data_IF_031639682864
#
_entry.id   IF_031639682864
#
_cell.length_a   1.000
_cell.length_b   1.000
_cell.length_c   1.000
_cell.angle_alpha   90.00
_cell.angle_beta   90.00
_cell.angle_gamma   90.00
#
_symmetry.space_group_name_H-M   'P 1'
#
loop_
_entity.id
_entity.type
_entity.pdbx_description
1 polymer ?
#
# COMPACT_ATOMS: atom_id res chain seq x y z
N UNK A 1 -57.45 -12.29 -22.68
CA UNK A 1 -56.79 -11.73 -23.65
C UNK A 1 -55.71 -10.49 -22.26
N UNK A 2 -54.40 -11.24 -21.98
CA UNK A 2 -53.38 -10.83 -21.46
C UNK A 2 -52.83 -10.17 -21.46
N UNK A 3 -51.69 -8.69 -22.34
CA UNK A 3 -51.64 -7.94 -22.88
C UNK A 3 -50.07 -8.00 -21.70
N UNK A 4 -49.03 -8.86 -21.99
CA UNK A 4 -47.95 -8.97 -21.36
C UNK A 4 -46.89 -7.86 -21.88
N UNK A 5 -47.15 -6.80 -21.53
CA UNK A 5 -46.39 -5.34 -21.57
C UNK A 5 -44.69 -6.09 -21.68
N UNK A 6 -43.79 -6.15 -22.63
CA UNK A 6 -42.55 -6.74 -22.89
C UNK A 6 -41.77 -5.31 -22.00
N UNK A 7 -41.02 -5.60 -21.07
CA UNK A 7 -40.47 -4.49 -20.05
C UNK A 7 -39.28 -4.16 -21.38
N UNK A 8 -38.74 -2.62 -21.49
CA UNK A 8 -38.36 -2.17 -22.11
C UNK A 8 -36.79 -2.64 -22.00
N UNK A 9 -36.04 -3.42 -22.86
CA UNK A 9 -34.66 -3.52 -22.91
C UNK A 9 -33.85 -2.54 -22.37
N UNK A 10 -32.97 -2.75 -21.49
CA UNK A 10 -32.12 -1.99 -20.57
C UNK A 10 -31.66 -1.47 -21.59
N UNK A 11 -31.50 0.59 -21.68
CA UNK A 11 -30.99 0.94 -22.81
C UNK A 11 -28.96 0.79 -22.47
N UNK A 12 -28.64 0.21 -23.48
CA UNK A 12 -27.13 0.10 -23.02
C UNK A 12 -26.45 1.11 -22.91
N UNK A 13 -26.36 1.49 -21.64
CA UNK A 13 -25.60 2.45 -21.08
C UNK A 13 -24.42 3.65 -21.65
N UNK A 14 -24.81 5.09 -22.20
CA UNK A 14 -23.86 5.71 -23.36
C UNK A 14 -22.68 5.40 -22.36
N UNK A 15 -21.57 5.04 -23.43
CA UNK A 15 -20.66 3.97 -23.04
C UNK A 15 -20.04 5.99 -22.87
N UNK A 16 -18.98 5.77 -21.28
CA UNK A 16 -18.18 6.65 -21.23
C UNK A 16 -16.96 6.39 -22.13
N UNK A 17 -16.63 7.60 -22.39
CA UNK A 17 -15.96 8.09 -23.44
C UNK A 17 -14.04 7.98 -22.90
N UNK A 18 -14.16 7.37 -21.88
CA UNK A 18 -13.17 6.84 -20.98
C UNK A 18 -12.33 6.19 -21.54
N UNK A 19 -11.29 6.23 -22.34
CA UNK A 19 -10.18 4.84 -23.13
C UNK A 19 -9.06 4.49 -22.12
N UNK A 20 -9.30 3.22 -21.78
CA UNK A 20 -8.37 3.18 -20.66
C UNK A 20 -6.62 3.44 -21.17
N UNK A 21 -5.84 3.93 -20.56
CA UNK A 21 -4.47 4.27 -21.37
C UNK A 21 -3.96 2.72 -21.26
N UNK A 22 -3.56 2.65 -22.33
CA UNK A 22 -3.14 1.35 -22.90
C UNK A 22 -1.43 1.23 -22.86
N UNK A 23 -0.37 0.60 -22.35
CA UNK A 23 0.76 0.49 -22.35
C UNK A 23 1.13 -0.23 -23.41
N UNK A 24 2.67 0.20 -24.02
CA UNK A 24 3.05 -0.12 -25.51
C UNK A 24 2.51 -1.56 -25.41
N UNK A 25 3.59 -2.54 -24.68
CA UNK A 25 3.42 -4.02 -24.71
C UNK A 25 2.03 -4.67 -24.49
N UNK A 26 1.20 -3.95 -24.42
CA UNK A 26 -0.37 -4.32 -24.43
C UNK A 26 -0.95 -4.26 -25.98
N UNK A 27 -0.70 -2.81 -26.61
CA UNK A 27 -0.95 -2.89 -27.31
C UNK A 27 -0.28 -3.31 -28.84
N UNK A 28 0.76 -4.46 -28.36
CA UNK A 28 1.87 -5.08 -29.39
C UNK A 28 0.58 -6.53 -29.33
N UNK A 29 0.58 -6.67 -28.13
CA UNK A 29 -0.34 -8.58 -27.96
C UNK A 29 -1.55 -8.08 -28.64
N UNK A 30 -1.98 -6.93 -28.75
CA UNK A 30 -3.65 -6.27 -29.39
C UNK A 30 -3.30 -6.40 -31.23
N UNK A 31 -2.38 -6.09 -31.38
CA UNK A 31 -1.92 -5.55 -32.98
C UNK A 31 -1.93 -6.45 -33.86
N UNK A 32 -2.90 -6.64 -35.15
CA UNK A 32 -3.15 -7.62 -35.97
C UNK A 32 -1.76 -8.14 -37.26
N UNK A 33 -0.90 -8.62 -36.84
CA UNK A 33 0.18 -8.89 -37.97
C UNK A 33 -0.68 -9.22 -38.99
N UNK A 34 0.45 -9.48 -40.34
CA UNK A 34 -0.13 -9.94 -41.75
C UNK A 34 -1.12 -11.00 -41.98
N UNK A 35 -0.92 -12.18 -40.59
CA UNK A 35 -1.33 -13.59 -41.01
C UNK A 35 -2.85 -12.94 -40.49
N UNK A 36 -3.84 -11.56 -39.75
CA UNK A 36 -4.73 -12.01 -39.76
C UNK A 36 -4.90 -11.99 -38.08
N UNK A 37 -4.04 -12.62 -37.65
CA UNK A 37 -4.57 -13.22 -35.74
C UNK A 37 -3.22 -12.39 -34.92
N UNK A 38 -4.04 -11.68 -33.67
CA UNK A 38 -3.08 -11.34 -32.84
C UNK A 38 -2.87 -12.28 -31.85
N UNK A 39 -1.43 -11.69 -31.02
CA UNK A 39 -1.01 -12.59 -30.12
C UNK A 39 -2.14 -12.76 -29.32
N UNK A 40 -2.42 -11.84 -28.43
CA UNK A 40 -3.47 -12.36 -27.50
C UNK A 40 -4.63 -13.22 -28.25
N UNK A 41 -4.96 -13.19 -29.40
CA UNK A 41 -6.19 -14.27 -29.97
C UNK A 41 -4.97 -15.48 -30.13
N UNK A 42 -4.14 -16.05 -30.38
CA UNK A 42 -3.23 -17.04 -30.20
C UNK A 42 -3.04 -17.78 -28.85
N UNK A 43 -2.78 -16.71 -27.85
CA UNK A 43 -2.81 -17.05 -26.52
C UNK A 43 -4.15 -17.70 -25.86
N UNK A 44 -5.13 -16.66 -26.35
CA UNK A 44 -6.61 -17.24 -25.87
C UNK A 44 -6.63 -18.52 -26.39
N UNK A 45 -6.86 -18.67 -27.63
CA UNK A 45 -6.84 -20.34 -27.99
C UNK A 45 -6.00 -21.20 -27.57
N UNK A 46 -4.75 -21.18 -26.93
CA UNK A 46 -4.24 -22.10 -26.28
C UNK A 46 -4.57 -22.40 -24.88
N UNK A 47 -4.79 -20.96 -23.79
CA UNK A 47 -5.69 -21.27 -22.82
C UNK A 47 -6.89 -22.00 -22.64
N UNK A 48 -7.90 -21.95 -23.81
CA UNK A 48 -8.97 -22.53 -23.77
C UNK A 48 -9.98 -22.14 -22.63
N UNK A 49 -9.66 -20.90 -22.06
CA UNK A 49 -10.98 -20.27 -21.25
C UNK A 49 -10.16 -18.97 -20.90
N UNK A 50 -10.71 -18.34 -19.94
CA UNK A 50 -9.94 -17.31 -19.17
C UNK A 50 -8.84 -17.00 -18.70
N UNK A 51 -8.22 -16.35 -18.87
CA UNK A 51 -6.52 -16.25 -18.54
C UNK A 51 -5.81 -14.93 -18.17
N UNK A 52 -4.92 -14.55 -17.56
CA UNK A 52 -4.43 -13.21 -17.63
C UNK A 52 -2.70 -13.28 -18.57
N UNK A 53 -2.46 -12.31 -18.80
CA UNK A 53 -1.14 -11.57 -19.47
C UNK A 53 -0.35 -10.66 -18.24
N UNK A 54 0.61 -11.52 -17.89
CA UNK A 54 1.33 -10.64 -16.46
C UNK A 54 2.71 -10.05 -17.02
N UNK A 55 2.67 -9.48 -17.34
CA UNK A 55 4.32 -8.63 -17.75
C UNK A 55 5.51 -7.98 -16.52
N UNK A 56 6.00 -9.44 -16.50
CA UNK A 56 7.41 -9.32 -15.12
C UNK A 56 8.34 -8.02 -15.07
N UNK A 57 8.68 -7.78 -16.39
CA UNK A 57 9.74 -6.62 -17.12
C UNK A 57 8.95 -5.36 -16.27
N UNK A 58 7.85 -5.17 -16.60
CA UNK A 58 7.30 -3.76 -16.46
C UNK A 58 6.83 -3.44 -14.91
N UNK A 59 6.53 -4.77 -14.22
CA UNK A 59 6.71 -5.04 -13.24
C UNK A 59 7.61 -4.27 -12.43
N UNK A 60 8.73 -5.12 -12.66
CA UNK A 60 10.14 -4.53 -12.18
C UNK A 60 10.61 -3.26 -12.62
N UNK A 61 10.27 -2.63 -13.71
CA UNK A 61 10.36 -1.25 -13.64
C UNK A 61 9.76 -0.22 -12.80
N UNK A 62 8.25 -0.57 -12.31
CA UNK A 62 7.67 -0.02 -11.61
C UNK A 62 8.36 0.01 -9.99
N UNK A 63 8.56 -1.09 -9.77
CA UNK A 63 9.50 -1.14 -8.41
C UNK A 63 10.83 -0.86 -8.31
N UNK A 64 11.70 -0.29 -9.57
CA UNK A 64 12.69 0.47 -9.44
C UNK A 64 12.38 1.77 -9.47
N UNK A 65 11.38 2.48 -10.46
CA UNK A 65 11.02 3.57 -10.42
C UNK A 65 10.23 4.41 -8.99
N UNK A 66 9.84 3.24 -8.28
CA UNK A 66 9.80 4.04 -6.76
C UNK A 66 10.65 4.01 -5.90
N UNK A 67 11.93 2.84 -5.90
CA UNK A 67 13.42 3.15 -5.10
C UNK A 67 14.15 4.07 -5.81
N UNK A 68 14.04 4.40 -7.06
CA UNK A 68 15.08 5.89 -7.70
C UNK A 68 14.35 6.87 -7.03
N UNK A 69 13.16 7.41 -6.78
CA UNK A 69 12.83 8.55 -6.22
C UNK A 69 13.18 8.52 -4.72
N UNK A 70 13.21 7.69 -3.65
CA UNK A 70 14.24 7.83 -2.59
C UNK A 70 15.25 7.63 -2.91
N UNK A 71 16.14 7.04 -4.01
CA UNK A 71 17.75 7.66 -4.28
C UNK A 71 17.74 9.09 -4.36
N UNK A 72 16.85 9.61 -5.13
CA UNK A 72 17.00 10.84 -5.58
C UNK A 72 17.02 11.82 -4.53
N UNK A 73 16.39 11.36 -3.30
CA UNK A 73 15.67 11.97 -2.36
C UNK A 73 17.39 12.14 -1.21
N UNK A 74 17.88 10.65 -1.54
CA UNK A 74 19.05 10.42 -0.56
C UNK A 74 18.28 9.67 0.99
N UNK A 75 17.15 8.67 0.49
CA UNK A 75 16.47 8.33 1.70
C UNK A 75 16.96 6.62 1.40
N UNK A 76 17.45 6.59 2.59
CA UNK A 76 17.73 4.86 2.73
C UNK A 76 16.38 3.63 2.80
N UNK A 77 15.74 3.35 1.93
CA UNK A 77 14.35 2.59 1.73
C UNK A 77 14.41 1.39 1.31
N UNK A 78 13.06 0.84 1.76
CA UNK A 78 12.96 -0.58 0.97
C UNK A 78 11.71 -0.77 0.75
N UNK A 79 11.49 -1.33 -0.72
CA UNK A 79 10.10 -1.23 -1.90
C UNK A 79 9.43 -2.63 -1.02
N UNK A 80 8.63 -2.96 -0.32
CA UNK A 80 7.59 -3.99 -0.31
C UNK A 80 6.50 -3.91 -1.58
N UNK A 81 6.62 -5.26 -1.90
CA UNK A 81 5.58 -5.66 -2.66
C UNK A 81 4.45 -6.36 -1.98
N UNK A 82 3.19 -5.59 -1.72
CA UNK A 82 2.30 -5.77 -0.95
C UNK A 82 1.62 -7.23 -1.98
N UNK A 83 2.04 -8.86 -1.81
CA UNK A 83 1.85 -9.61 -2.31
C UNK A 83 -0.06 -10.00 -2.25
N UNK A 84 -0.77 -9.37 -1.44
CA UNK A 84 -2.31 -9.44 -1.24
C UNK A 84 -3.07 -8.89 -2.65
N UNK A 85 -2.21 -7.85 -3.00
CA UNK A 85 -2.82 -6.74 -4.31
C UNK A 85 -2.49 -7.97 -5.49
N UNK A 86 -2.08 -8.80 -6.32
CA UNK A 86 -1.66 -9.86 -6.69
C UNK A 86 -0.98 -10.87 -6.31
N UNK A 87 -2.03 -12.09 -6.22
CA UNK A 87 -1.17 -13.33 -5.53
C UNK A 87 -0.28 -14.24 -6.81
N UNK A 88 -0.04 -13.84 -7.90
CA UNK A 88 0.62 -14.62 -8.93
C UNK A 88 1.74 -14.89 -8.83
N UNK A 89 1.92 -15.93 -8.68
CA UNK A 89 3.50 -16.92 -8.00
C UNK A 89 4.57 -16.16 -8.70
N UNK A 90 4.78 -15.64 -10.05
CA UNK A 90 5.58 -14.97 -10.88
C UNK A 90 6.39 -13.81 -9.86
N UNK A 91 5.75 -12.78 -9.13
CA UNK A 91 6.17 -11.84 -9.19
C UNK A 91 6.70 -11.84 -7.70
N UNK A 92 7.01 -12.83 -6.82
CA UNK A 92 7.96 -12.96 -5.78
C UNK A 92 9.17 -13.42 -5.98
N UNK A 93 9.73 -13.99 -7.22
CA UNK A 93 11.17 -14.03 -8.11
C UNK A 93 11.44 -12.74 -8.09
N UNK A 94 10.32 -11.92 -9.51
CA UNK A 94 10.44 -10.52 -9.71
C UNK A 94 10.94 -9.73 -8.82
N UNK A 95 10.08 -9.61 -7.55
CA UNK A 95 10.45 -8.45 -6.84
C UNK A 95 12.17 -8.81 -5.95
N UNK A 96 12.59 -10.31 -5.75
CA UNK A 96 13.45 -11.03 -4.55
C UNK A 96 15.00 -10.07 -6.17
N UNK A 97 14.68 -10.86 -7.22
CA UNK A 97 16.15 -10.62 -8.10
C UNK A 97 16.07 -9.22 -8.36
N UNK A 98 15.09 -7.80 -7.91
CA UNK A 98 15.73 -6.59 -8.35
C UNK A 98 16.18 -6.36 -6.62
N UNK A 99 15.95 -7.14 -5.88
CA UNK A 99 16.72 -6.51 -4.36
C UNK A 99 15.85 -5.78 -3.64
N UNK A 100 14.34 -6.19 -3.82
CA UNK A 100 13.37 -5.88 -2.72
C UNK A 100 12.39 -6.48 -2.39
N UNK A 101 11.80 -6.16 -1.32
CA UNK A 101 11.20 -6.98 -0.27
C UNK A 101 9.38 -6.84 -0.54
N UNK A 102 8.77 -8.29 0.24
CA UNK A 102 7.44 -8.45 0.59
C UNK A 102 6.63 -8.52 1.62
N UNK A 103 5.68 -7.48 1.37
CA UNK A 103 4.51 -7.51 2.20
C UNK A 103 3.53 -8.74 2.05
N UNK A 104 3.37 -9.97 2.91
CA UNK A 104 2.57 -10.97 2.84
C UNK A 104 1.61 -10.89 3.89
N UNK A 105 0.16 -11.26 4.06
CA UNK A 105 -0.95 -11.22 4.81
C UNK A 105 -1.40 -12.19 5.15
N UNK A 106 -1.06 -13.39 5.01
CA UNK A 106 -1.27 -14.94 5.36
C UNK A 106 -0.09 -15.92 5.19
N UNK A 107 -0.50 -16.73 5.84
CA UNK A 107 0.22 -18.00 6.25
C UNK A 107 0.57 -18.74 4.77
N UNK A 108 -0.21 -19.35 3.99
CA UNK A 108 0.07 -19.35 2.12
C UNK A 108 0.81 -18.17 1.77
N UNK A 109 0.93 -16.47 1.93
CA UNK A 109 2.20 -15.92 1.68
C UNK A 109 2.99 -16.21 2.00
N UNK A 110 3.01 -16.13 3.00
CA UNK A 110 4.39 -16.34 3.74
C UNK A 110 5.39 -17.56 3.52
N UNK A 111 4.66 -18.36 3.49
CA UNK A 111 5.43 -20.03 3.30
C UNK A 111 5.54 -19.63 1.86
N UNK A 112 5.04 -18.99 0.88
CA UNK A 112 5.03 -19.17 -0.65
C UNK A 112 6.32 -18.41 -0.77
N UNK A 113 6.21 -17.22 -0.13
CA UNK A 113 7.54 -16.02 -0.19
C UNK A 113 8.84 -17.49 0.34
N UNK A 114 8.54 -17.59 1.33
CA UNK A 114 10.11 -18.40 1.98
C UNK A 114 10.65 -19.78 0.95
N UNK A 115 9.01 -20.16 0.25
CA UNK A 115 9.59 -21.47 0.08
C UNK A 115 9.93 -20.88 -1.44
N UNK A 116 9.87 -19.68 -2.11
CA UNK A 116 10.75 -19.56 -3.48
C UNK A 116 12.18 -18.93 -2.88
N UNK A 117 12.39 -18.58 -1.61
CA UNK A 117 14.04 -18.39 -1.68
C UNK A 117 14.15 -16.91 -1.18
N UNK A 118 12.69 -16.25 -0.64
CA UNK A 118 13.14 -14.77 0.07
C UNK A 118 13.51 -15.04 1.76
N UNK A 119 14.69 -14.28 1.58
CA UNK A 119 14.82 -14.17 2.88
C UNK A 119 14.08 -13.71 3.90
N UNK A 120 13.66 -14.24 5.43
CA UNK A 120 13.02 -13.57 6.29
C UNK A 120 13.29 -12.15 6.63
N UNK A 121 14.11 -11.74 6.08
CA UNK A 121 14.81 -10.18 6.46
C UNK A 121 13.53 -9.28 5.63
N UNK A 122 13.82 -10.09 4.30
CA UNK A 122 13.16 -9.37 3.42
C UNK A 122 11.58 -9.57 3.33
N UNK A 123 11.03 -9.73 4.26
CA UNK A 123 9.54 -9.93 4.79
C UNK A 123 8.92 -9.09 5.86
N UNK A 124 7.76 -8.48 5.42
CA UNK A 124 6.97 -8.03 6.48
C UNK A 124 5.53 -9.08 6.41
N UNK A 125 5.30 -9.45 7.60
CA UNK A 125 3.51 -9.85 8.09
C UNK A 125 2.93 -8.65 8.39
N UNK A 126 1.55 -8.05 7.09
CA UNK A 126 0.67 -7.43 7.67
C UNK A 126 -0.70 -8.08 7.58
N UNK A 127 -1.63 -7.04 8.03
CA UNK A 127 -2.81 -7.66 8.17
C UNK A 127 -3.27 -7.54 9.97
N UNK A 128 -4.66 -6.90 9.44
CA UNK A 128 -5.13 -6.35 11.20
C UNK A 128 -5.58 -7.50 11.83
N UNK A 129 -5.72 -8.38 11.53
CA UNK A 129 -5.69 -9.81 12.47
C UNK A 129 -4.84 -10.90 12.15
N UNK A 130 -3.95 -11.89 12.57
CA UNK A 130 -3.08 -13.02 12.29
C UNK A 130 -3.20 -13.84 13.03
N UNK A 131 -3.15 -15.01 12.52
CA UNK A 131 -3.54 -16.42 13.15
C UNK A 131 -2.45 -16.93 13.68
N UNK A 132 -2.27 -17.11 15.00
CA UNK A 132 -1.65 -18.05 16.12
C UNK A 132 -0.41 -18.71 14.91
N UNK A 133 -1.09 -19.63 13.90
CA UNK A 133 0.02 -20.09 12.60
C UNK A 133 0.76 -19.35 11.97
N UNK A 134 0.41 -18.30 11.58
CA UNK A 134 1.12 -17.53 11.01
C UNK A 134 2.45 -16.80 11.79
N UNK A 135 1.79 -15.74 12.85
CA UNK A 135 2.49 -15.46 13.72
C UNK A 135 3.60 -16.45 14.34
N UNK A 136 3.31 -18.15 15.17
CA UNK A 136 4.33 -18.76 15.45
C UNK A 136 5.55 -18.98 13.96
N UNK A 137 5.45 -18.92 12.77
CA UNK A 137 5.56 -19.40 12.19
C UNK A 137 6.98 -17.93 11.58
N UNK A 138 6.02 -16.37 11.61
CA UNK A 138 7.13 -15.23 11.40
C UNK A 138 7.92 -15.21 12.53
N UNK A 139 7.67 -15.51 13.36
CA UNK A 139 8.16 -15.19 14.76
C UNK A 139 9.81 -16.35 15.21
N UNK A 140 9.59 -17.41 14.45
CA UNK A 140 10.62 -18.62 14.35
C UNK A 140 11.55 -17.84 13.27
N UNK A 141 10.95 -17.45 12.12
CA UNK A 141 11.50 -17.10 11.02
C UNK A 141 12.35 -15.70 11.38
N UNK A 142 11.47 -15.00 12.57
CA UNK A 142 12.46 -13.45 12.57
C UNK A 142 12.14 -12.55 11.73
N UNK A 143 10.87 -12.80 10.68
CA UNK A 143 9.75 -11.93 9.93
C UNK A 143 9.27 -10.69 10.83
N UNK A 144 9.80 -9.42 10.33
CA UNK A 144 9.11 -8.30 10.79
C UNK A 144 7.79 -8.65 10.54
N UNK A 145 7.04 -7.66 12.28
CA UNK A 145 5.68 -7.97 12.04
C UNK A 145 4.88 -6.55 12.36
N UNK A 146 3.79 -6.42 11.34
CA UNK A 146 3.14 -4.99 11.42
C UNK A 146 1.74 -5.15 12.38
N UNK A 147 2.28 -4.74 13.22
CA UNK A 147 0.83 -4.99 15.07
C UNK A 147 -0.21 -3.50 14.48
N UNK A 148 -1.41 -4.69 14.62
CA UNK A 148 -2.53 -3.39 14.60
C UNK A 148 -2.83 -3.05 15.91
N UNK A 149 -3.02 -3.37 17.16
CA UNK A 149 -3.61 -3.39 17.88
C UNK A 149 -2.99 -3.93 19.37
N UNK A 150 -2.93 -3.17 20.11
CA UNK A 150 -2.62 -3.81 21.64
C UNK A 150 -2.31 -5.31 22.09
N UNK A 151 -4.25 -5.74 22.02
CA UNK A 151 -4.10 -7.12 22.28
C UNK A 151 -3.12 -8.07 21.08
N UNK A 152 -2.69 -7.88 19.90
CA UNK A 152 -2.50 -8.27 19.07
C UNK A 152 -0.81 -8.30 19.46
N UNK A 153 -0.48 -7.02 20.44
CA UNK A 153 0.93 -7.10 20.56
C UNK A 153 1.13 -7.80 21.94
N UNK A 154 0.70 -8.25 22.53
CA UNK A 154 0.57 -9.03 24.01
C UNK A 154 0.44 -10.42 23.37
N UNK A 155 -0.11 -10.80 22.52
CA UNK A 155 -0.33 -11.97 21.96
C UNK A 155 1.16 -12.24 21.20
N UNK A 156 1.47 -11.69 20.63
CA UNK A 156 2.73 -11.33 20.16
C UNK A 156 3.92 -12.10 20.95
N UNK A 157 4.01 -11.43 21.95
CA UNK A 157 4.69 -11.11 23.47
C UNK A 157 4.56 -12.26 24.06
N UNK A 158 3.49 -12.87 24.17
CA UNK A 158 3.75 -14.31 24.72
C UNK A 158 4.33 -15.21 24.26
N UNK A 159 3.74 -15.36 22.67
CA UNK A 159 4.28 -16.37 22.15
C UNK A 159 5.88 -16.06 21.91
N UNK A 160 6.19 -14.75 21.39
CA UNK A 160 7.93 -14.80 21.83
C UNK A 160 8.24 -15.77 22.81
N UNK A 161 7.82 -15.53 23.92
CA UNK A 161 8.16 -16.09 25.38
C UNK A 161 8.41 -17.51 24.72
N UNK A 162 6.86 -18.06 25.05
CA UNK A 162 6.69 -19.34 24.90
C UNK A 162 8.09 -20.15 23.99
N UNK A 163 8.29 -19.49 22.84
CA UNK A 163 8.89 -19.75 21.41
C UNK A 163 10.53 -19.44 21.90
N UNK A 164 10.70 -19.51 23.02
CA UNK A 164 12.25 -18.32 23.74
C UNK A 164 12.61 -17.34 22.42
N UNK A 165 12.19 -16.81 21.75
CA UNK A 165 12.47 -15.82 20.52
C UNK A 165 12.64 -14.49 21.62
N UNK A 166 13.82 -14.05 21.63
CA UNK A 166 14.31 -12.33 21.98
C UNK A 166 14.08 -11.19 20.49
N UNK A 167 13.68 -10.43 21.21
CA UNK A 167 13.65 -9.50 20.36
C UNK A 167 13.32 -9.26 18.75
N UNK A 168 12.10 -10.17 18.74
CA UNK A 168 11.06 -10.07 17.76
C UNK A 168 10.59 -8.89 16.94
N UNK A 169 11.36 -8.22 15.82
CA UNK A 169 11.20 -7.15 15.26
C UNK A 169 9.37 -6.67 15.19
N UNK A 170 9.03 -5.88 15.56
CA UNK A 170 7.77 -5.57 15.29
C UNK A 170 7.44 -3.85 14.67
N UNK A 171 6.75 -3.38 14.19
CA UNK A 171 6.08 -2.42 13.48
C UNK A 171 4.62 -2.12 13.85
N UNK A 172 4.53 -1.18 14.98
CA UNK A 172 3.20 -0.37 15.11
C UNK A 172 2.07 0.47 14.12
N UNK A 173 0.87 -0.04 14.19
CA UNK A 173 0.62 0.52 13.31
C UNK A 173 -0.58 1.69 14.18
N UNK A 174 -0.07 2.76 13.83
CA UNK A 174 -1.07 4.09 14.27
C UNK A 174 -1.89 4.46 13.28
N UNK A 175 -3.28 4.85 14.59
CA UNK A 175 -4.40 5.29 13.38
C UNK A 175 -3.69 6.51 12.74
N UNK A 176 -4.99 7.32 12.35
CA UNK A 176 -4.03 8.46 11.33
C UNK A 176 -5.17 9.40 12.09
N UNK A 177 -4.79 10.44 12.94
CA UNK A 177 -5.64 11.49 13.08
C UNK A 177 -6.50 12.07 12.19
N UNK A 178 -6.37 12.21 10.94
CA UNK A 178 -7.09 12.70 9.61
C UNK A 178 -8.15 11.62 9.54
N UNK A 179 -7.88 10.29 9.58
CA UNK A 179 -9.23 9.43 9.55
C UNK A 179 -9.67 8.80 10.15
N UNK A 180 -9.94 9.11 11.60
CA UNK A 180 -10.34 8.10 12.96
C UNK A 180 -11.53 7.12 12.91
N UNK A 181 -12.47 7.55 11.68
CA UNK A 181 -13.23 6.28 11.36
C UNK A 181 -12.40 5.20 10.93
N UNK A 182 -11.40 5.14 10.38
CA UNK A 182 -10.80 3.35 10.03
C UNK A 182 -10.57 2.79 11.95
N UNK A 183 -10.85 1.32 10.84
CA UNK A 183 -11.07 0.38 12.30
C UNK A 183 -9.66 0.01 12.89
N UNK A 184 -8.45 0.26 11.63
CA UNK A 184 -7.39 -0.34 11.60
C UNK A 184 -5.96 0.67 12.38
N UNK A 185 -5.59 0.53 13.59
CA UNK A 185 -4.23 1.02 13.91
C UNK A 185 -4.67 1.50 15.21
N UNK A 186 -4.13 1.89 16.08
CA UNK A 186 -4.06 2.07 17.85
C UNK A 186 -3.72 3.58 17.74
N UNK A 187 -4.24 4.70 18.65
CA UNK A 187 -3.61 5.50 18.53
C UNK A 187 -2.30 6.05 19.59
N UNK A 188 -1.35 7.20 18.96
CA UNK A 188 0.07 6.96 19.64
C UNK A 188 -0.05 7.41 20.91
N UNK A 189 -0.68 7.77 21.94
CA UNK A 189 -1.58 7.89 23.43
C UNK A 189 -0.99 6.53 24.19
N UNK A 190 -2.16 5.64 23.21
CA UNK A 190 -2.70 4.06 23.97
C UNK A 190 -1.24 3.64 23.31
N UNK A 191 -0.68 3.37 22.15
CA UNK A 191 0.69 2.76 21.88
C UNK A 191 1.79 2.95 23.06
N UNK A 192 1.80 4.46 23.42
CA UNK A 192 2.92 4.74 24.43
C UNK A 192 2.44 3.90 25.04
N UNK A 193 1.41 4.27 26.42
CA UNK A 193 1.26 3.56 27.49
C UNK A 193 1.23 2.23 27.15
N UNK A 194 1.26 1.16 26.47
CA UNK A 194 1.40 -0.38 25.91
C UNK A 194 2.69 -0.86 26.15
N UNK A 195 3.45 -0.05 25.34
CA UNK A 195 4.78 0.02 25.03
C UNK A 195 5.69 -0.09 26.15
N UNK A 196 5.01 0.74 27.38
CA UNK A 196 5.82 1.36 28.35
C UNK A 196 5.54 0.27 29.21
N UNK A 197 4.08 -0.39 29.81
CA UNK A 197 3.75 -1.83 30.43
C UNK A 197 4.67 -2.53 29.84
N UNK A 198 5.28 -2.82 28.67
CA UNK A 198 5.72 -3.89 28.16
C UNK A 198 7.00 -4.37 28.73
N UNK A 199 7.84 -2.76 28.47
CA UNK A 199 8.76 -2.45 29.12
C UNK A 199 8.97 -2.90 30.74
N UNK A 200 8.35 -2.15 31.68
CA UNK A 200 8.27 -2.70 33.10
C UNK A 200 8.22 -4.30 33.20
N UNK A 201 7.94 -5.24 32.20
CA UNK A 201 7.50 -6.61 32.41
C UNK A 201 9.40 -6.86 32.41
N UNK A 202 9.72 -7.86 33.33
CA UNK A 202 11.30 -8.44 33.21
C UNK A 202 11.95 -9.43 32.51
N UNK A 203 11.32 -9.81 30.90
CA UNK A 203 11.38 -10.29 29.61
C UNK A 203 10.78 -9.60 28.74
N UNK A 204 10.71 -9.20 27.84
CA UNK A 204 10.35 -9.18 26.56
C UNK A 204 10.89 -9.61 25.39
N UNK A 205 9.49 -9.97 24.48
CA UNK A 205 10.37 -10.61 23.88
C UNK A 205 10.42 -10.08 23.02
N UNK A 206 10.14 -8.74 22.21
CA UNK A 206 9.32 -7.84 21.02
C UNK A 206 10.65 -6.83 21.19
N UNK A 207 11.21 -6.27 20.16
CA UNK A 207 11.74 -5.50 19.85
C UNK A 207 10.63 -4.25 18.82
N UNK A 208 10.59 -3.18 19.05
CA UNK A 208 9.80 -2.26 18.52
C UNK A 208 10.33 -1.39 17.31
N UNK A 209 10.87 -1.79 16.27
CA UNK A 209 11.24 -1.33 15.24
C UNK A 209 11.00 0.01 14.46
N UNK A 210 9.61 0.46 15.26
CA UNK A 210 9.36 1.80 14.45
C UNK A 210 7.59 1.45 14.26
N UNK A 211 7.04 2.32 12.89
CA UNK A 211 5.81 2.47 12.99
C UNK A 211 5.66 2.46 11.26
N UNK A 212 4.06 2.20 11.74
CA UNK A 212 3.28 1.88 10.45
C UNK A 212 2.24 2.40 10.13
N UNK A 213 1.64 2.89 9.11
CA UNK A 213 0.11 3.62 9.04
C UNK A 213 -0.19 3.33 7.56
N UNK A 214 -1.45 3.34 7.21
CA UNK A 214 -1.90 3.37 6.06
C UNK A 214 -3.29 4.13 5.85
N UNK A 215 -3.36 5.19 4.78
CA UNK A 215 -4.50 6.12 4.45
C UNK A 215 -5.43 5.67 3.40
N UNK A 216 -6.66 6.00 3.89
CA UNK A 216 -7.51 5.74 2.27
C UNK A 216 -7.51 7.18 2.03
N UNK A 217 -7.48 7.16 0.37
CA UNK A 217 -7.33 7.65 -0.63
C UNK A 217 -5.64 7.82 -1.01
N UNK A 218 -5.56 8.95 -1.74
CA UNK A 218 -4.65 9.26 -2.80
C UNK A 218 -4.02 10.42 -2.14
N UNK A 219 -4.62 11.12 -0.96
CA UNK A 219 -3.86 12.87 -1.22
C UNK A 219 -2.49 12.41 -0.15
N UNK A 220 -1.20 13.12 -1.13
CA UNK A 220 0.34 12.97 -0.88
C UNK A 220 0.59 14.09 0.32
N UNK A 221 -0.61 15.32 0.07
CA UNK A 221 -0.39 15.80 1.57
C UNK A 221 -0.63 15.53 2.62
N UNK A 222 -1.91 14.90 2.91
CA UNK A 222 -2.17 13.83 3.93
C UNK A 222 -1.10 13.18 4.53
N UNK A 223 -0.41 12.07 3.51
CA UNK A 223 0.41 11.34 4.12
C UNK A 223 1.78 11.72 4.19
N UNK A 224 2.24 12.85 3.50
CA UNK A 224 3.06 13.72 4.08
C UNK A 224 3.19 14.33 6.02
N UNK A 225 1.37 15.14 6.08
CA UNK A 225 1.55 15.37 7.54
C UNK A 225 1.67 13.94 8.36
N UNK A 226 0.85 13.00 8.10
CA UNK A 226 0.86 11.47 8.83
C UNK A 226 2.51 11.44 9.46
N UNK A 227 3.28 10.93 7.76
CA UNK A 227 4.40 10.68 8.29
C UNK A 227 5.29 11.41 8.94
N UNK A 228 5.27 12.67 9.22
CA UNK A 228 5.89 13.68 9.85
C UNK A 228 5.64 13.90 11.63
N UNK A 229 4.48 13.50 11.48
CA UNK A 229 3.57 12.68 13.11
C UNK A 229 4.63 11.31 13.53
N UNK A 230 4.23 10.75 12.74
CA UNK A 230 4.82 9.26 12.68
C UNK A 230 6.42 9.33 13.40
N UNK A 231 7.49 10.42 12.62
CA UNK A 231 8.43 10.62 13.19
C UNK A 231 8.92 11.19 13.87
N UNK A 232 8.13 12.09 14.44
CA UNK A 232 7.89 12.84 16.34
C UNK A 232 7.44 11.29 16.92
N UNK A 233 6.70 10.93 16.90
CA UNK A 233 6.49 9.63 17.63
C UNK A 233 7.53 8.47 17.85
N UNK A 234 8.30 8.73 16.83
CA UNK A 234 9.55 7.36 16.85
C UNK A 234 10.52 8.11 17.41
N UNK A 235 10.44 9.34 17.51
CA UNK A 235 11.67 9.80 18.33
C UNK A 235 11.27 9.80 20.11
N UNK A 236 10.00 10.04 20.17
CA UNK A 236 9.56 9.67 21.67
C UNK A 236 10.15 8.10 22.53
N UNK A 237 9.68 7.39 20.60
CA UNK A 237 9.88 5.88 21.25
C UNK A 237 10.98 5.79 21.59
N UNK A 238 12.20 6.08 20.66
CA UNK A 238 13.58 5.93 21.21
C UNK A 238 14.05 6.71 22.48
N UNK A 239 13.76 7.66 22.42
CA UNK A 239 14.09 8.07 24.12
C UNK A 239 13.43 7.20 24.89
N UNK A 240 12.11 6.45 24.76
CA UNK A 240 11.66 5.55 25.78
C UNK A 240 12.47 3.65 25.49
N UNK A 241 13.99 3.98 24.72
CA UNK A 241 14.92 3.00 24.48
C UNK A 241 14.28 1.92 23.85
N UNK A 242 13.21 2.11 22.64
CA UNK A 242 12.71 1.18 21.62
C UNK A 242 13.84 1.87 20.39
N UNK A 243 14.05 0.47 19.43
CA UNK A 243 14.71 0.57 18.37
C UNK A 243 14.11 2.08 17.39
N UNK A 244 13.13 1.79 17.21
CA UNK A 244 12.24 2.90 16.58
C UNK A 244 13.06 3.41 15.30
N UNK A 245 13.47 2.47 14.06
CA UNK A 245 14.01 3.07 13.65
C UNK A 245 13.79 3.26 11.49
N UNK A 246 12.17 2.39 11.59
CA UNK A 246 11.40 2.21 10.59
C UNK A 246 10.34 2.96 10.51
N UNK A 247 10.30 3.64 9.15
CA UNK A 247 8.68 4.39 9.08
C UNK A 247 8.16 3.56 7.57
N UNK A 248 7.27 2.63 8.01
CA UNK A 248 6.03 2.15 6.68
C UNK A 248 5.17 3.37 6.43
N UNK A 249 5.54 4.43 5.44
CA UNK A 249 4.49 4.94 5.20
C UNK A 249 2.84 4.22 4.14
N UNK A 250 2.76 2.86 4.00
CA UNK A 250 2.01 2.35 3.57
C UNK A 250 1.57 2.24 2.31
N UNK A 251 1.15 1.74 1.97
CA UNK A 251 0.58 1.30 -0.04
C UNK A 251 -0.18 2.61 -0.19
N UNK A 252 -0.97 2.19 -1.13
CA UNK A 252 -2.16 3.50 -1.82
C UNK A 252 -1.93 4.10 -2.94
N UNK A 253 -1.13 3.98 -3.39
CA UNK A 253 -0.33 5.16 -4.52
C UNK A 253 -1.44 5.12 -5.56
N UNK A 254 -1.52 6.22 -6.04
CA UNK A 254 -2.51 6.64 -7.53
C UNK A 254 -1.74 5.89 -8.71
N UNK A 255 -2.68 5.51 -9.55
CA UNK A 255 -2.58 4.87 -10.81
C UNK A 255 -2.64 5.68 -11.75
N UNK A 256 -2.52 6.16 -13.06
CA UNK A 256 -3.32 6.43 -14.11
C UNK A 256 -3.86 5.16 -15.02
N UNK A 257 -5.47 5.34 -14.83
CA UNK A 257 -5.95 4.40 -15.75
C UNK A 257 -6.29 5.06 -17.09
N UNK A 258 -6.04 6.26 -17.26
CA UNK A 258 -6.57 6.92 -18.24
C UNK A 258 -6.01 7.85 -18.72
N UNK A 259 -5.94 8.76 -19.63
CA UNK A 259 -5.34 9.74 -20.09
C UNK A 259 -5.80 11.36 -19.26
N UNK A 260 -5.29 12.10 -18.13
CA UNK A 260 -5.31 13.21 -17.58
C UNK A 260 -6.65 13.90 -18.09
N UNK A 261 -6.59 14.39 -19.35
CA UNK A 261 -6.89 15.36 -20.08
C UNK A 261 -8.54 14.64 -20.25
N UNK A 262 -8.75 13.33 -21.02
CA UNK A 262 -10.12 12.30 -20.63
C UNK A 262 -10.86 12.35 -19.38
N UNK A 263 -9.90 12.25 -18.42
CA UNK A 263 -10.10 11.96 -16.96
C UNK A 263 -10.72 13.47 -16.61
N UNK A 264 -10.42 14.48 -16.99
CA UNK A 264 -10.86 15.72 -16.30
C UNK A 264 -12.54 16.42 -17.64
N UNK A 265 -12.22 15.77 -18.66
CA UNK A 265 -13.56 15.93 -19.59
C UNK A 265 -14.58 14.95 -19.06
N UNK A 266 -14.24 13.66 -18.36
CA UNK A 266 -14.78 13.04 -18.08
C UNK A 266 -16.02 13.37 -16.65
N UNK A 267 -14.96 13.74 -15.73
CA UNK A 267 -15.44 14.45 -14.56
C UNK A 267 -16.36 15.48 -14.61
N UNK A 268 -16.13 16.56 -15.84
CA UNK A 268 -17.00 17.76 -15.95
C UNK A 268 -18.51 17.08 -16.34
N UNK A 269 -18.74 16.31 -17.55
CA UNK A 269 -19.53 15.30 -18.19
C UNK A 269 -20.18 14.67 -16.87
N UNK A 270 -20.02 13.98 -15.82
CA UNK A 270 -20.54 13.53 -14.73
C UNK A 270 -20.98 14.51 -14.20
N UNK A 271 -20.45 15.28 -13.39
CA UNK A 271 -20.83 16.35 -12.21
C UNK A 271 -21.91 17.41 -13.00
N UNK A 272 -22.07 17.56 -14.13
CA UNK A 272 -23.32 18.43 -15.21
C UNK A 272 -24.10 17.48 -15.88
N UNK A 273 -24.11 16.57 -15.51
CA UNK A 273 -25.14 15.01 -15.78
C UNK A 273 -26.53 15.29 -15.28
N UNK A 274 -27.67 15.36 -15.66
CA UNK A 274 -28.57 15.81 -15.12
C UNK A 274 -29.13 14.36 -14.67
N UNK A 275 -28.77 13.12 -15.32
CA UNK A 275 -29.01 11.69 -14.48
C UNK A 275 -27.62 10.91 -14.64
N UNK A 276 -27.15 10.82 -13.18
CA UNK A 276 -25.71 10.38 -12.88
C UNK A 276 -26.00 8.51 -12.92
N UNK A 277 -27.43 8.08 -13.08
CA UNK A 277 -27.70 6.41 -13.40
C UNK A 277 -26.93 6.41 -14.70
N UNK A 278 -26.75 7.19 -15.48
CA UNK A 278 -25.88 6.74 -17.27
C UNK A 278 -24.42 6.69 -16.67
N UNK A 279 -24.07 6.67 -15.42
CA UNK A 279 -22.36 6.72 -15.40
C UNK A 279 -22.44 5.54 -13.99
N UNK A 280 -23.52 5.42 -13.22
CA UNK A 280 -23.01 4.59 -11.98
C UNK A 280 -24.29 4.29 -11.47
N UNK A 281 -24.41 2.62 -11.33
CA UNK A 281 -25.31 1.77 -11.27
C UNK A 281 -26.38 2.61 -9.53
N UNK A 282 -25.78 2.89 -8.49
CA UNK A 282 -26.52 3.43 -8.08
C UNK A 282 -27.06 5.11 -8.03
N UNK A 283 -26.71 5.69 -8.66
CA UNK A 283 -27.20 7.06 -8.72
C UNK A 283 -26.14 8.37 -8.14
N UNK A 284 -25.30 7.41 -7.33
CA UNK A 284 -24.25 7.74 -6.48
C UNK A 284 -22.79 8.00 -7.49
N UNK A 285 -22.30 9.27 -7.34
CA UNK A 285 -21.30 9.57 -7.94
C UNK A 285 -20.62 8.93 -6.31
N UNK A 286 -19.42 8.36 -6.53
CA UNK A 286 -18.02 7.72 -5.42
C UNK A 286 -17.50 9.20 -5.02
N UNK A 287 -17.43 9.64 -3.43
CA UNK A 287 -16.75 11.14 -3.63
C UNK A 287 -15.24 11.16 -3.91
N UNK A 288 -14.56 12.08 -4.58
CA UNK A 288 -13.67 12.30 -5.24
C UNK A 288 -13.58 11.39 -6.77
N UNK A 289 -14.56 10.53 -7.38
CA UNK A 289 -14.68 10.17 -8.67
C UNK A 289 -13.36 8.69 -8.36
N UNK A 290 -13.14 8.23 -7.57
CA UNK A 290 -12.26 7.59 -7.15
C UNK A 290 -12.44 5.86 -7.41
N UNK A 291 -12.09 5.32 -7.85
CA UNK A 291 -10.34 5.15 -7.81
C UNK A 291 -9.57 5.65 -9.18
N UNK A 292 -10.35 6.03 -10.02
CA UNK A 292 -10.08 5.97 -11.55
C UNK A 292 -9.22 7.27 -12.48
N UNK A 293 -8.75 7.94 -11.37
CA UNK A 293 -8.93 9.45 -11.88
C UNK A 293 -6.84 9.75 -12.26
N UNK A 294 -6.21 10.20 -13.59
CA UNK A 294 -5.46 10.79 -13.76
C UNK A 294 -5.19 12.13 -12.81
N UNK A 295 -5.14 11.86 -11.31
CA UNK A 295 -4.68 13.08 -11.07
C UNK A 295 -3.71 14.23 -10.84
N UNK A 296 -3.12 13.58 -12.30
CA UNK A 296 -1.78 13.98 -12.56
C UNK A 296 -0.43 13.32 -12.03
N UNK A 297 -0.45 13.07 -11.05
CA UNK A 297 0.65 12.35 -10.50
C UNK A 297 0.68 11.15 -9.63
N UNK A 298 0.98 9.71 -10.71
CA UNK A 298 1.26 8.61 -10.46
C UNK A 298 2.05 8.10 -9.39
N UNK A 299 1.92 6.86 -9.02
CA UNK A 299 2.52 5.95 -8.20
C UNK A 299 4.15 7.05 -7.53
N UNK A 300 5.03 6.85 -8.52
CA UNK A 300 6.13 7.65 -8.15
C UNK A 300 6.13 8.98 -7.90
N UNK A 301 5.79 9.56 -8.75
CA UNK A 301 5.48 10.89 -9.08
C UNK A 301 5.08 11.96 -7.43
N UNK A 302 4.01 10.41 -7.07
CA UNK A 302 3.29 10.85 -5.70
C UNK A 302 4.18 10.65 -4.54
N UNK A 303 4.93 9.82 -4.81
CA UNK A 303 6.18 9.50 -3.59
C UNK A 303 7.10 10.60 -4.09
N UNK A 304 7.14 11.13 -4.62
CA UNK A 304 8.02 12.18 -5.17
C UNK A 304 7.79 13.80 -4.33
N UNK A 305 6.19 13.76 -4.76
CA UNK A 305 5.38 14.84 -3.90
C UNK A 305 5.41 14.77 -2.36
N UNK A 306 5.43 13.87 -2.04
CA UNK A 306 5.20 13.27 -0.35
C UNK A 306 6.91 13.18 0.63
N UNK A 307 7.97 13.01 -0.73
CA UNK A 307 8.90 13.37 -0.05
C UNK A 307 9.39 14.77 0.48
N UNK A 308 8.96 15.73 -0.59
CA UNK A 308 9.42 17.01 -1.18
C UNK A 308 8.74 17.50 -0.09
N UNK A 309 7.71 17.16 0.47
CA UNK A 309 6.32 17.90 1.24
C UNK A 309 7.23 18.51 2.59
N UNK A 310 6.78 19.71 3.09
CA UNK A 310 7.21 20.37 4.06
C UNK A 310 5.91 20.24 5.15
N UNK A 311 6.18 19.84 6.97
CA UNK A 311 5.73 19.96 7.59
C UNK A 311 4.93 21.24 8.11
N UNK A 312 3.58 21.69 7.35
CA UNK A 312 2.73 22.33 7.63
C UNK A 312 2.39 22.60 9.28
N UNK A 313 3.07 22.20 10.17
CA UNK A 313 2.49 22.18 11.93
C UNK A 313 2.04 23.22 12.29
N UNK A 314 0.41 23.77 12.74
CA UNK A 314 0.74 25.07 13.56
C UNK A 314 0.28 24.66 14.79
N UNK A 315 1.10 23.50 15.33
CA UNK A 315 0.55 23.03 17.06
C UNK A 315 2.42 22.07 17.07
N UNK A 316 3.03 23.39 17.17
CA UNK A 316 4.06 22.88 18.38
C UNK A 316 5.11 24.53 18.24
N UNK A 317 5.28 24.74 19.17
CA UNK A 317 5.40 25.88 19.43
C UNK A 317 7.35 25.81 19.39
N UNK A 318 7.99 25.43 18.76
CA UNK A 318 9.73 25.30 19.05
C UNK A 318 9.88 26.32 17.80
N UNK A 319 10.83 27.24 18.33
CA UNK A 319 11.66 28.18 18.00
C UNK A 319 12.55 27.49 17.10
N UNK A 320 12.55 27.03 15.87
CA UNK A 320 13.40 26.88 15.14
C UNK A 320 12.51 26.92 13.44
N UNK A 321 12.10 27.81 12.71
CA UNK A 321 11.67 27.59 11.69
C UNK A 321 12.48 27.25 10.36
N UNK A 322 13.22 26.92 9.86
CA UNK A 322 13.71 25.64 9.18
C UNK A 322 12.73 24.63 8.72
N UNK A 323 11.86 25.28 7.45
CA UNK A 323 10.69 24.43 7.21
C UNK A 323 11.44 23.20 6.35
N UNK A 324 11.41 22.14 7.36
CA UNK A 324 12.34 20.83 6.53
C UNK A 324 11.32 20.08 5.67
N UNK A 325 11.41 19.39 4.52
CA UNK A 325 11.24 18.18 3.83
C UNK A 325 11.23 17.10 4.76
N UNK A 326 9.75 16.11 4.31
CA UNK A 326 10.13 14.80 5.14
C UNK A 326 11.20 14.08 4.83
N UNK A 327 11.82 14.34 2.93
CA UNK A 327 13.25 13.81 3.26
C UNK A 327 14.43 14.08 3.63
N UNK A 328 14.49 15.18 4.63
CA UNK A 328 15.41 15.74 5.14
C UNK A 328 15.03 15.24 6.39
N UNK A 329 14.12 15.06 6.93
CA UNK A 329 14.29 14.50 8.47
C UNK A 329 14.22 12.85 8.39
N UNK A 330 13.93 12.42 7.26
CA UNK A 330 14.33 11.01 7.16
C UNK A 330 15.74 10.41 7.27
N UNK A 331 16.54 11.64 6.35
CA UNK A 331 18.04 11.02 6.68
C UNK A 331 18.28 11.79 8.20
N UNK A 332 17.64 12.56 8.56
CA UNK A 332 18.31 13.22 10.03
C UNK A 332 18.27 12.39 11.17
N UNK A 333 17.21 11.33 10.50
CA UNK A 333 16.61 11.14 12.18
C UNK A 333 17.11 9.84 12.70
N UNK A 334 18.65 9.30 11.80
CA UNK A 334 19.29 8.28 12.41
C UNK A 334 20.23 8.42 13.65
#
# INVERSE_FOLDING_TARGET
MNDKTFASTPSVPKTSTLVPKQRDWAKDLLSIPSDGVSELTRLATLAAGPFHVLNTQVFRQNLNAFAAVCERHGVDSHIYFAHKANKSACWIPAVAEEGHRVDVASGEELTGALGAGVCAADLVVTGAEKSQSLLTLALRQRVLIAVDSPSELFRINSLAKDLGVVDAPVLIRLLPEEQPETRFGTSMAQWLRELEALREQSSNGIDCRGVTFHLNGYSPAQRNRQAHKALDFMEILRIKGWTAEMLDIGGGFSVQYCEPSQWEMFREKVIDSPDKRDYFHSGRIPEGLYPYGGQGNDGPEMLDEILSGVANSPSVERIDKTSTSLAERLKNGR
#
